data_IF_481323146118
#
_entry.id   IF_481323146118
#
_cell.length_a   1.000
_cell.length_b   1.000
_cell.length_c   1.000
_cell.angle_alpha   90.00
_cell.angle_beta   90.00
_cell.angle_gamma   90.00
#
_symmetry.space_group_name_H-M   'P 1'
#
loop_
_entity.id
_entity.type
_entity.pdbx_description
1 polymer ?
#
# COMPACT_ATOMS: atom_id res chain seq x y z
N UNK A 1 -64.64 -62.11 32.40
CA UNK A 1 -63.44 -61.59 32.89
C UNK A 1 -62.81 -60.74 32.47
N UNK A 2 -62.96 -59.46 32.15
CA UNK A 2 -61.77 -58.67 32.97
C UNK A 2 -60.91 -58.25 32.54
N UNK A 3 -60.18 -57.36 31.89
CA UNK A 3 -59.56 -55.99 32.15
C UNK A 3 -59.10 -55.11 30.53
N UNK A 4 -60.33 -54.06 30.13
CA UNK A 4 -59.56 -52.30 30.79
C UNK A 4 -58.57 -52.04 30.02
N UNK A 5 -58.26 -50.91 28.86
CA UNK A 5 -57.51 -50.05 28.82
C UNK A 5 -56.05 -50.19 28.71
N UNK A 6 -56.29 -49.20 27.07
CA UNK A 6 -54.72 -47.66 27.39
C UNK A 6 -54.66 -47.74 26.15
N UNK A 7 -54.98 -46.82 24.90
CA UNK A 7 -54.82 -46.00 24.06
C UNK A 7 -53.12 -45.62 24.25
N UNK A 8 -52.05 -45.54 23.33
CA UNK A 8 -51.04 -44.75 22.86
C UNK A 8 -50.55 -44.34 21.89
N UNK A 9 -51.49 -43.11 21.70
CA UNK A 9 -50.56 -42.51 20.22
C UNK A 9 -48.93 -42.33 20.77
N UNK A 10 -48.55 -42.79 19.61
CA UNK A 10 -46.57 -42.57 19.10
C UNK A 10 -46.90 -41.52 17.98
N UNK A 11 -46.46 -40.32 18.36
CA UNK A 11 -46.58 -38.92 17.69
C UNK A 11 -44.68 -39.28 17.54
N UNK A 12 -44.03 -39.62 16.29
CA UNK A 12 -42.58 -39.90 15.65
C UNK A 12 -42.82 -37.82 15.42
N UNK A 13 -41.92 -37.41 16.64
CA UNK A 13 -41.36 -36.06 16.20
C UNK A 13 -39.93 -35.97 15.56
N UNK A 14 -40.64 -35.22 14.44
CA UNK A 14 -39.27 -35.01 13.42
C UNK A 14 -38.33 -34.10 13.82
N UNK A 15 -37.21 -34.49 14.42
CA UNK A 15 -36.14 -33.13 14.69
C UNK A 15 -35.63 -32.66 13.72
N UNK A 16 -35.79 -31.66 13.28
CA UNK A 16 -35.38 -30.48 12.13
C UNK A 16 -34.36 -30.30 12.90
N UNK A 17 -33.29 -31.26 12.06
CA UNK A 17 -32.01 -30.61 13.31
C UNK A 17 -31.71 -28.98 12.27
N UNK A 18 -31.63 -27.93 12.95
CA UNK A 18 -31.58 -26.74 12.55
C UNK A 18 -29.75 -26.68 12.70
N UNK A 19 -28.81 -26.87 11.62
CA UNK A 19 -27.57 -26.67 11.53
C UNK A 19 -27.18 -24.94 11.31
N UNK A 20 -26.94 -24.87 12.82
CA UNK A 20 -26.56 -23.19 12.42
C UNK A 20 -25.38 -23.24 11.45
N UNK A 21 -25.22 -23.28 10.31
CA UNK A 21 -24.35 -23.26 9.50
C UNK A 21 -24.07 -21.28 9.61
N UNK A 22 -22.64 -21.58 10.79
CA UNK A 22 -22.36 -19.98 10.73
C UNK A 22 -21.57 -19.74 9.10
N UNK A 23 -22.03 -19.25 8.48
CA UNK A 23 -21.41 -18.47 7.50
C UNK A 23 -20.59 -17.61 8.10
N UNK A 24 -19.54 -17.25 7.89
CA UNK A 24 -18.48 -15.87 8.64
C UNK A 24 -19.31 -15.37 7.56
N UNK A 25 -19.99 -14.13 8.12
CA UNK A 25 -20.14 -12.81 7.77
C UNK A 25 -19.15 -12.58 7.03
N UNK A 26 -19.61 -12.33 5.23
CA UNK A 26 -19.11 -11.66 4.40
C UNK A 26 -19.14 -10.38 4.02
N UNK A 27 -17.73 -10.00 5.15
CA UNK A 27 -18.03 -8.36 5.05
C UNK A 27 -18.00 -8.08 3.87
N UNK A 28 -19.26 -7.07 3.40
CA UNK A 28 -19.89 -6.80 1.91
C UNK A 28 -18.94 -5.28 1.63
N UNK A 29 -18.47 -4.74 3.31
CA UNK A 29 -17.77 -3.46 3.26
C UNK A 29 -17.13 -3.56 4.55
N UNK A 30 -16.34 -2.70 4.66
CA UNK A 30 -15.52 -1.88 5.58
C UNK A 30 -16.36 -0.74 6.23
N UNK A 31 -16.02 -0.53 7.67
CA UNK A 31 -16.77 0.90 8.06
C UNK A 31 -16.63 2.26 6.80
N UNK A 32 -17.28 2.85 6.54
CA UNK A 32 -17.35 3.74 5.35
C UNK A 32 -17.35 5.35 6.25
N UNK A 33 -17.28 4.88 7.74
CA UNK A 33 -18.09 6.60 8.57
C UNK A 33 -16.27 7.29 8.42
N UNK A 34 -16.59 8.47 8.12
CA UNK A 34 -15.67 9.18 8.93
C UNK A 34 -15.74 10.69 9.18
N UNK A 35 -15.19 10.80 10.17
CA UNK A 35 -15.39 12.62 10.88
C UNK A 35 -14.00 13.20 11.49
N UNK A 36 -13.91 14.33 11.54
CA UNK A 36 -12.58 14.91 11.67
C UNK A 36 -12.56 14.94 13.02
N UNK A 37 -13.04 14.38 14.09
CA UNK A 37 -12.83 13.84 15.59
C UNK A 37 -12.02 12.86 15.04
N UNK A 38 -12.69 11.83 14.65
CA UNK A 38 -11.67 10.48 14.11
C UNK A 38 -10.33 10.60 13.04
N UNK A 39 -10.49 11.71 12.29
CA UNK A 39 -9.51 12.00 11.46
C UNK A 39 -8.48 12.73 12.89
N UNK A 40 -8.92 13.20 13.45
CA UNK A 40 -7.49 13.58 15.02
C UNK A 40 -7.28 12.84 15.46
N UNK A 41 -8.22 12.15 16.04
CA UNK A 41 -7.82 10.73 16.82
C UNK A 41 -6.33 9.84 15.74
N UNK A 42 -7.06 9.75 14.41
CA UNK A 42 -6.20 8.73 13.99
C UNK A 42 -4.45 9.67 13.96
N UNK A 43 -4.52 10.52 13.65
CA UNK A 43 -3.44 11.71 13.48
C UNK A 43 -2.61 11.89 14.15
N UNK A 44 -3.03 11.94 15.62
CA UNK A 44 -2.45 12.53 17.15
C UNK A 44 -2.47 11.58 17.58
N UNK A 45 -3.25 10.53 17.37
CA UNK A 45 -2.72 8.92 18.83
C UNK A 45 -2.17 7.83 17.89
N UNK A 46 -2.92 7.26 16.75
CA UNK A 46 -2.90 6.24 16.41
C UNK A 46 -1.74 5.64 15.54
N UNK A 47 -1.58 6.72 14.17
CA UNK A 47 -0.55 6.80 13.51
C UNK A 47 0.73 7.35 14.15
N UNK A 48 1.09 7.52 15.41
CA UNK A 48 2.16 8.27 16.03
C UNK A 48 2.82 7.05 16.65
N UNK A 49 1.82 5.81 17.01
CA UNK A 49 2.14 4.72 17.70
C UNK A 49 1.87 3.64 16.53
N UNK A 50 1.31 3.70 15.92
CA UNK A 50 1.74 2.55 14.23
C UNK A 50 3.40 2.67 14.23
N UNK A 51 3.35 4.37 14.13
CA UNK A 51 4.84 4.58 13.65
C UNK A 51 6.27 4.24 14.37
N UNK A 52 5.70 3.87 16.22
CA UNK A 52 6.86 3.58 16.96
C UNK A 52 6.38 1.94 17.12
N UNK A 53 5.51 1.61 16.99
CA UNK A 53 5.60 0.10 17.27
C UNK A 53 5.60 -1.08 16.15
N UNK A 54 5.25 -0.52 14.79
CA UNK A 54 4.74 -1.26 13.92
C UNK A 54 5.09 -1.32 12.32
N UNK A 55 5.02 0.33 11.76
CA UNK A 55 5.87 0.51 10.68
C UNK A 55 7.56 -0.17 10.35
N UNK A 56 8.07 0.12 10.99
CA UNK A 56 9.50 -0.68 11.37
C UNK A 56 9.53 -2.36 10.36
N UNK A 57 8.40 -3.29 10.80
CA UNK A 57 8.50 -4.15 10.28
C UNK A 57 7.26 -4.23 8.79
N UNK A 58 5.89 -3.40 8.84
CA UNK A 58 4.81 -3.03 8.27
C UNK A 58 4.90 -1.69 7.38
N UNK A 59 5.66 -1.40 6.23
CA UNK A 59 6.26 -0.17 6.12
C UNK A 59 5.64 -0.43 4.33
N UNK A 60 6.29 -1.40 4.29
CA UNK A 60 6.83 -1.68 2.52
C UNK A 60 5.91 -2.83 1.70
N UNK A 61 6.54 -3.69 0.59
CA UNK A 61 5.62 -4.48 -0.41
C UNK A 61 6.18 -5.85 0.40
N UNK A 62 7.33 -5.69 0.68
CA UNK A 62 7.80 -7.09 1.31
C UNK A 62 7.66 -7.83 3.06
N UNK A 63 6.62 -6.26 3.26
CA UNK A 63 6.55 -6.78 5.01
C UNK A 63 5.71 -8.35 4.67
N UNK A 64 5.48 -8.79 6.24
CA UNK A 64 4.71 -9.64 6.22
C UNK A 64 3.40 -9.58 6.21
N UNK A 65 3.04 -10.75 5.35
CA UNK A 65 2.01 -10.70 4.53
C UNK A 65 1.20 -10.10 3.84
N UNK A 66 2.15 -8.82 3.04
CA UNK A 66 2.51 -7.53 2.69
C UNK A 66 1.20 -6.51 3.68
N UNK A 67 1.00 -6.65 4.86
CA UNK A 67 0.86 -5.90 5.46
C UNK A 67 1.15 -4.36 5.54
N UNK A 68 0.62 -3.37 5.26
CA UNK A 68 1.45 -2.22 5.29
C UNK A 68 0.21 -1.21 6.26
N UNK A 69 1.44 -0.77 7.66
CA UNK A 69 0.87 0.29 8.41
C UNK A 69 1.45 1.35 8.07
N UNK A 70 1.89 1.96 7.36
CA UNK A 70 2.55 2.84 7.50
C UNK A 70 1.59 3.77 6.36
N UNK A 71 0.55 3.63 5.66
CA UNK A 71 -0.57 4.66 5.21
C UNK A 71 -1.97 3.80 5.74
N UNK A 72 -2.87 5.23 5.82
CA UNK A 72 -4.12 4.39 5.67
C UNK A 72 -5.26 3.80 4.85
N UNK A 73 -4.58 3.71 3.34
CA UNK A 73 -5.03 2.48 2.72
C UNK A 73 -4.30 1.47 2.67
N UNK A 74 -3.32 1.40 3.38
CA UNK A 74 -2.68 -0.09 3.40
C UNK A 74 -2.97 -0.75 4.74
N UNK A 75 -3.49 -0.04 5.78
CA UNK A 75 -4.49 -0.75 6.92
C UNK A 75 -5.53 -0.92 6.34
N UNK A 76 -6.49 -0.57 5.17
CA UNK A 76 -7.59 -0.84 4.86
C UNK A 76 -7.35 -2.04 4.36
N UNK A 77 -6.58 -2.12 3.53
CA UNK A 77 -6.14 -2.79 2.61
C UNK A 77 -6.82 -4.27 2.98
N UNK A 78 -5.17 -4.61 4.17
CA UNK A 78 -5.09 -5.65 5.36
C UNK A 78 -3.98 -6.41 4.78
N UNK A 79 -4.17 -7.31 5.14
CA UNK A 79 -2.86 -8.61 4.96
C UNK A 79 -3.61 -9.87 3.73
N UNK A 80 -2.76 -10.44 3.35
CA UNK A 80 -2.65 -11.59 2.36
C UNK A 80 -2.15 -12.19 3.04
N UNK A 81 -2.23 -13.96 2.20
CA UNK A 81 -1.40 -14.99 2.61
C UNK A 81 -1.29 -15.19 1.03
N UNK A 82 -0.88 -14.24 0.19
CA UNK A 82 -0.08 -14.50 -1.24
C UNK A 82 1.35 -13.99 -0.99
N UNK A 83 1.91 -15.15 -1.01
CA UNK A 83 3.75 -15.05 -1.24
C UNK A 83 3.71 -13.94 -2.20
N UNK A 84 4.69 -13.20 -1.74
CA UNK A 84 5.66 -12.38 -2.75
C UNK A 84 6.10 -12.79 -3.71
N UNK A 85 7.55 -13.45 -3.10
CA UNK A 85 8.53 -14.11 -3.40
C UNK A 85 8.04 -15.76 -3.55
N UNK A 86 7.57 -16.40 -4.24
CA UNK A 86 7.16 -17.96 -4.84
C UNK A 86 8.22 -18.55 -6.11
N UNK A 87 9.29 -19.21 -5.63
CA UNK A 87 10.20 -19.80 -6.63
C UNK A 87 9.82 -20.80 -7.26
N UNK A 88 8.08 -21.45 -6.99
CA UNK A 88 7.62 -22.05 -7.96
C UNK A 88 6.99 -21.68 -9.05
N UNK A 89 6.36 -20.12 -9.09
CA UNK A 89 6.09 -19.54 -9.85
C UNK A 89 6.62 -19.64 -11.66
N UNK A 90 5.64 -19.99 -12.50
CA UNK A 90 5.83 -19.93 -13.88
C UNK A 90 5.89 -18.62 -14.48
N UNK A 91 4.83 -17.93 -14.12
CA UNK A 91 4.23 -16.54 -14.30
C UNK A 91 4.36 -15.69 -13.28
N UNK A 92 4.19 -14.42 -13.48
CA UNK A 92 3.87 -12.99 -13.10
C UNK A 92 2.38 -13.19 -12.49
N UNK A 93 2.39 -12.63 -11.59
CA UNK A 93 1.15 -12.40 -9.93
C UNK A 93 0.90 -10.92 -11.00
N UNK A 94 -0.29 -10.58 -10.42
CA UNK A 94 -0.88 -9.41 -10.40
C UNK A 94 -0.10 -8.66 -9.60
N UNK A 95 -0.44 -7.53 -10.09
CA UNK A 95 0.83 -6.49 -8.95
C UNK A 95 -0.83 -6.00 -8.00
N UNK A 96 -0.15 -5.52 -6.73
CA UNK A 96 -1.21 -5.02 -5.77
C UNK A 96 -0.34 -3.90 -4.96
N UNK A 97 -0.12 -2.65 -5.71
CA UNK A 97 0.67 -1.71 -5.52
C UNK A 97 -1.04 -0.79 -4.89
N UNK A 98 -0.71 0.01 -3.59
CA UNK A 98 -1.72 1.01 -3.01
C UNK A 98 -2.02 2.07 -3.78
N UNK A 99 -3.29 2.65 -3.82
CA UNK A 99 -4.02 3.85 -4.63
C UNK A 99 -3.75 3.69 -6.59
N UNK A 100 -2.98 2.60 -6.73
CA UNK A 100 -2.65 1.74 -8.35
C UNK A 100 -3.92 0.81 -8.30
N UNK A 101 -3.41 -0.47 -8.45
CA UNK A 101 -3.96 -1.89 -8.86
C UNK A 101 -5.36 -1.90 -7.86
N UNK A 102 -5.82 -1.29 -6.73
CA UNK A 102 -7.11 -1.49 -6.39
C UNK A 102 -7.91 -0.37 -5.21
N UNK A 103 -8.82 0.28 -5.03
CA UNK A 103 -8.78 1.59 -4.38
C UNK A 103 -10.82 1.46 -3.65
N UNK A 104 -10.46 -0.17 -3.03
CA UNK A 104 -11.81 -0.10 -2.16
C UNK A 104 -11.21 -1.59 -1.68
N UNK A 105 -11.96 -1.86 -0.70
CA UNK A 105 -12.00 -3.16 0.24
C UNK A 105 -12.57 -4.52 -0.88
N UNK A 106 -13.46 -4.42 -1.30
CA UNK A 106 -13.82 -5.25 -2.44
C UNK A 106 -13.33 -5.74 -3.41
N UNK A 107 -12.46 -4.89 -4.17
CA UNK A 107 -11.39 -4.70 -5.00
C UNK A 107 -10.02 -5.43 -4.51
N UNK A 108 -9.44 -5.13 -3.07
CA UNK A 108 -9.17 -5.37 -2.65
C UNK A 108 -9.04 -7.34 -2.30
N UNK A 109 -10.22 -7.55 -2.04
CA UNK A 109 -10.76 -8.86 -1.41
C UNK A 109 -10.51 -9.81 -2.39
N UNK A 110 -10.93 -9.12 -3.52
CA UNK A 110 -10.91 -10.08 -5.06
C UNK A 110 -9.83 -10.46 -4.89
N UNK A 111 -8.29 -9.64 -4.62
CA UNK A 111 -7.00 -9.43 -4.89
C UNK A 111 -6.62 -10.48 -3.81
N UNK A 112 -7.40 -11.57 -2.81
CA UNK A 112 -6.98 -11.93 -2.08
C UNK A 112 -6.93 -12.02 -0.75
N UNK A 113 -7.02 -10.46 -0.48
CA UNK A 113 -6.74 -9.73 0.71
C UNK A 113 -7.77 -9.90 2.10
N UNK A 114 -7.38 -9.71 3.00
CA UNK A 114 -8.35 -9.55 4.04
C UNK A 114 -8.11 -8.66 5.25
N UNK A 115 -9.16 -8.24 6.02
CA UNK A 115 -9.03 -7.05 6.82
C UNK A 115 -8.20 -7.38 8.34
N UNK A 116 -7.10 -7.02 8.93
CA UNK A 116 -6.53 -7.51 9.89
C UNK A 116 -7.22 -6.84 10.85
N UNK A 117 -7.43 -5.23 11.06
CA UNK A 117 -8.28 -4.69 12.03
C UNK A 117 -9.75 -4.66 11.97
N UNK A 118 -10.18 -5.56 11.48
CA UNK A 118 -11.97 -5.27 11.60
C UNK A 118 -12.49 -6.16 12.85
N UNK A 119 -13.69 -6.10 13.40
CA UNK A 119 -14.00 -6.20 14.44
C UNK A 119 -13.94 -6.05 16.01
N UNK A 120 -12.83 -4.89 15.55
CA UNK A 120 -12.94 -4.13 17.31
C UNK A 120 -12.10 -5.19 17.95
N UNK A 121 -12.40 -5.19 19.51
CA UNK A 121 -11.70 -5.91 20.47
C UNK A 121 -11.13 -7.76 19.49
N UNK A 122 -12.29 -8.28 18.89
CA UNK A 122 -12.16 -9.55 18.54
C UNK A 122 -10.85 -9.51 17.15
N UNK A 123 -10.74 -8.27 16.72
CA UNK A 123 -9.63 -7.92 14.89
C UNK A 123 -8.51 -9.01 15.21
N UNK A 124 -8.12 -9.84 14.55
CA UNK A 124 -6.25 -10.19 14.71
C UNK A 124 -5.70 -9.21 15.09
N UNK A 125 -5.37 -8.19 14.71
CA UNK A 125 -4.85 -6.93 15.28
C UNK A 125 -5.15 -7.14 16.47
N UNK A 126 -5.96 -6.72 17.45
CA UNK A 126 -5.82 -6.90 18.67
C UNK A 126 -5.54 -7.58 18.99
N UNK A 127 -6.24 -8.89 18.98
CA UNK A 127 -5.76 -10.38 19.92
C UNK A 127 -4.56 -10.68 19.62
N UNK A 128 -3.38 -10.55 18.68
CA UNK A 128 -2.35 -10.30 18.49
C UNK A 128 -1.45 -9.08 19.66
N UNK A 129 -1.80 -8.01 19.30
CA UNK A 129 -1.68 -7.19 20.48
C UNK A 129 -1.85 -7.56 21.97
N UNK A 130 -3.21 -8.59 22.58
CA UNK A 130 -3.06 -8.69 23.84
C UNK A 130 -2.19 -9.76 23.84
N UNK A 131 -1.71 -11.11 22.77
CA UNK A 131 -0.76 -12.13 23.09
C UNK A 131 0.27 -11.50 23.42
N UNK A 132 1.20 -10.62 22.89
CA UNK A 132 2.46 -10.17 23.45
C UNK A 132 2.10 -9.64 24.84
N UNK A 133 1.04 -9.13 25.49
CA UNK A 133 1.34 -8.71 26.98
C UNK A 133 0.95 -9.88 28.04
N UNK A 134 0.53 -11.14 27.13
CA UNK A 134 0.29 -12.11 27.89
C UNK A 134 1.56 -12.95 27.56
N UNK A 135 2.35 -13.21 26.31
CA UNK A 135 3.50 -14.15 26.22
C UNK A 135 4.42 -13.05 25.80
N UNK A 136 5.66 -12.78 26.30
CA UNK A 136 7.09 -12.52 26.23
C UNK A 136 8.15 -13.38 25.32
N UNK A 137 7.91 -14.53 25.80
CA UNK A 137 8.83 -15.49 24.97
C UNK A 137 9.43 -15.24 24.19
N UNK A 138 10.50 -15.49 23.49
CA UNK A 138 11.73 -15.30 22.72
C UNK A 138 10.93 -16.08 21.45
N UNK A 139 10.45 -15.00 20.32
CA UNK A 139 10.20 -15.48 18.54
C UNK A 139 11.26 -16.40 18.56
N UNK A 140 10.90 -17.71 18.13
CA UNK A 140 11.35 -18.71 16.91
C UNK A 140 12.34 -18.80 15.77
N UNK A 141 11.36 -17.91 15.19
CA UNK A 141 11.10 -17.73 13.70
C UNK A 141 11.57 -16.16 13.48
N UNK A 142 12.90 -16.09 12.23
CA UNK A 142 12.84 -14.68 11.99
C UNK A 142 11.88 -14.10 11.45
N UNK A 143 11.27 -13.03 11.45
CA UNK A 143 10.66 -11.86 11.13
C UNK A 143 10.35 -12.22 9.55
N UNK A 144 11.10 -11.59 8.68
CA UNK A 144 11.50 -12.12 7.49
C UNK A 144 10.94 -13.78 6.69
N UNK A 145 11.03 -14.64 7.57
CA UNK A 145 11.07 -15.84 7.47
C UNK A 145 9.49 -16.22 7.45
N UNK A 146 8.55 -15.66 8.33
CA UNK A 146 7.40 -15.50 8.94
C UNK A 146 5.94 -15.01 7.96
N UNK A 147 5.95 -15.87 7.01
CA UNK A 147 4.17 -15.21 6.50
C UNK A 147 3.34 -16.02 6.89
N UNK A 148 3.55 -16.13 8.13
CA UNK A 148 1.80 -16.96 8.88
C UNK A 148 1.24 -16.19 9.49
N UNK A 149 0.00 -16.01 8.62
CA UNK A 149 -0.81 -14.71 9.48
C UNK A 149 -2.07 -14.82 9.37
N UNK A 150 -3.20 -15.05 10.44
CA UNK A 150 -4.40 -15.54 10.24
C UNK A 150 -5.10 -14.50 9.72
N UNK A 151 -6.20 -15.34 9.14
CA UNK A 151 -7.19 -14.70 8.24
C UNK A 151 -8.34 -13.48 9.18
N UNK A 152 -8.82 -14.93 10.56
CA UNK A 152 -9.76 -14.14 11.27
C UNK A 152 -9.96 -15.42 12.64
N UNK A 153 -10.70 -14.73 13.04
CA UNK A 153 -10.63 -15.46 14.38
C UNK A 153 -10.46 -17.07 14.65
N UNK A 154 -11.42 -17.80 13.80
CA UNK A 154 -10.79 -19.52 13.52
C UNK A 154 -9.56 -19.96 13.37
N UNK A 155 -8.61 -19.03 12.50
CA UNK A 155 -7.36 -19.02 12.61
C UNK A 155 -6.10 -19.00 12.93
N UNK A 156 -6.89 -17.81 13.78
CA UNK A 156 -6.49 -16.88 15.08
C UNK A 156 -5.87 -17.89 16.35
N UNK A 157 -7.15 -18.55 16.27
CA UNK A 157 -6.76 -19.49 17.86
C UNK A 157 -5.90 -20.42 17.46
N UNK A 158 -6.19 -21.18 16.20
CA UNK A 158 -5.11 -22.12 15.49
C UNK A 158 -3.68 -21.88 15.67
N UNK A 159 -3.48 -20.61 14.77
CA UNK A 159 -2.31 -19.74 15.18
C UNK A 159 -1.20 -20.07 16.23
N UNK A 160 -2.17 -19.47 17.06
CA UNK A 160 -1.86 -19.13 18.75
C UNK A 160 -1.40 -20.15 19.26
N UNK A 161 -2.15 -21.07 19.18
CA UNK A 161 -2.18 -22.53 19.93
C UNK A 161 -0.53 -22.97 19.39
N UNK A 162 0.16 -23.03 18.33
CA UNK A 162 0.98 -23.61 17.68
C UNK A 162 2.34 -22.51 17.89
N UNK A 163 1.78 -21.19 18.02
CA UNK A 163 2.88 -19.92 18.14
C UNK A 163 2.18 -19.01 19.07
N UNK A 164 2.33 -19.16 19.95
CA UNK A 164 2.03 -18.55 21.02
C UNK A 164 2.78 -17.36 21.50
N UNK A 165 3.97 -17.11 20.88
CA UNK A 165 5.60 -16.64 21.10
C UNK A 165 4.95 -15.08 20.45
N UNK A 166 3.96 -15.30 18.94
CA UNK A 166 4.04 -14.72 18.05
C UNK A 166 3.20 -13.71 18.11
N UNK A 167 3.51 -13.03 19.04
CA UNK A 167 2.59 -11.37 19.53
C UNK A 167 3.03 -10.58 19.36
N UNK A 168 2.30 -9.42 18.47
CA UNK A 168 2.31 -8.23 18.26
C UNK A 168 3.18 -7.17 19.60
N UNK A 169 3.45 -6.14 19.07
CA UNK A 169 4.62 -6.10 18.26
C UNK A 169 5.51 -7.19 18.53
N UNK A 170 6.13 -8.06 17.50
CA UNK A 170 6.89 -9.24 16.82
C UNK A 170 8.40 -9.20 17.66
N UNK A 171 8.24 -9.76 18.83
CA UNK A 171 9.90 -9.70 19.31
C UNK A 171 10.47 -8.66 20.24
N UNK A 172 9.20 -7.88 20.04
CA UNK A 172 9.74 -6.34 21.19
C UNK A 172 8.94 -6.55 21.84
N UNK A 173 8.69 -5.53 23.38
CA UNK A 173 8.37 -5.65 24.45
C UNK A 173 6.90 -5.36 24.25
N UNK A 174 5.64 -5.74 25.13
CA UNK A 174 4.82 -5.40 24.79
C UNK A 174 3.93 -3.62 25.08
N UNK A 175 2.77 -3.66 23.93
CA UNK A 175 2.37 -2.49 24.32
C UNK A 175 1.56 -2.06 25.87
N UNK A 176 1.90 -1.12 26.34
CA UNK A 176 1.48 -0.77 27.96
C UNK A 176 -0.20 -0.41 27.57
N UNK A 177 -0.52 -0.41 28.89
CA UNK A 177 -2.00 -0.46 28.93
C UNK A 177 -2.84 0.59 28.37
N UNK A 178 -2.09 1.87 28.02
CA UNK A 178 -2.17 2.65 27.51
C UNK A 178 -2.29 3.09 26.06
N UNK A 179 -0.65 2.44 25.64
CA UNK A 179 -0.74 2.28 24.16
C UNK A 179 -1.74 1.17 23.35
N UNK A 180 -2.58 0.06 24.18
CA UNK A 180 -3.51 -0.85 23.76
C UNK A 180 -4.66 -0.01 23.80
N UNK A 181 -5.26 0.23 24.67
CA UNK A 181 -6.51 1.61 24.66
C UNK A 181 -6.58 2.29 23.59
N UNK A 182 -5.35 2.69 22.84
CA UNK A 182 -5.43 3.88 21.60
C UNK A 182 -6.33 2.92 20.59
N UNK A 183 -5.33 1.58 20.11
CA UNK A 183 -5.98 0.65 19.28
C UNK A 183 -7.49 0.51 19.53
N UNK A 184 -7.53 -0.14 20.59
CA UNK A 184 -8.75 -0.72 21.18
C UNK A 184 -9.94 0.27 21.26
N UNK A 185 -9.49 1.71 21.26
CA UNK A 185 -10.70 2.96 20.87
C UNK A 185 -10.87 3.15 19.43
N UNK A 186 -9.75 2.72 18.29
CA UNK A 186 -9.75 2.90 17.28
C UNK A 186 -10.84 1.80 16.72
N UNK A 187 -10.06 0.80 16.89
CA UNK A 187 -10.46 -0.68 16.05
C UNK A 187 -12.30 -0.66 16.71
N UNK A 188 -12.49 -0.49 17.91
CA UNK A 188 -14.18 -0.28 18.23
C UNK A 188 -14.99 0.20 17.14
N UNK A 189 -14.44 1.94 17.22
CA UNK A 189 -14.83 2.31 16.02
C UNK A 189 -14.81 1.87 14.19
N UNK A 190 -14.47 0.59 14.44
CA UNK A 190 -14.16 0.36 12.84
C UNK A 190 -13.24 0.64 12.49
N UNK A 191 -11.92 1.18 12.81
CA UNK A 191 -10.92 1.70 12.32
C UNK A 191 -11.39 2.96 10.92
N UNK A 192 -11.68 3.86 10.73
CA UNK A 192 -12.84 4.74 10.27
C UNK A 192 -11.78 5.08 9.23
N UNK A 193 -12.90 5.57 7.72
CA UNK A 193 -12.39 5.72 6.67
C UNK A 193 -11.67 7.60 7.12
N UNK A 194 -10.07 8.18 6.25
CA UNK A 194 -10.56 9.51 6.35
C UNK A 194 -11.81 10.19 5.74
N UNK A 195 -11.92 11.36 6.34
CA UNK A 195 -12.73 11.95 5.60
C UNK A 195 -12.08 13.00 4.57
N UNK A 196 -12.94 13.77 3.79
CA UNK A 196 -12.54 14.13 2.53
C UNK A 196 -11.72 15.36 3.04
N UNK A 197 -11.53 15.99 4.34
CA UNK A 197 -10.73 16.52 5.56
C UNK A 197 -9.42 16.14 5.01
N UNK A 198 -9.60 14.92 6.04
CA UNK A 198 -8.63 14.35 6.43
C UNK A 198 -7.64 13.60 5.09
N UNK A 199 -7.99 13.39 3.97
CA UNK A 199 -7.54 13.16 2.59
C UNK A 199 -6.75 14.48 2.12
N UNK A 200 -7.74 15.26 1.99
CA UNK A 200 -6.73 16.74 1.84
C UNK A 200 -5.27 16.94 2.74
N UNK A 201 -5.80 16.93 4.47
CA UNK A 201 -4.38 17.12 5.18
C UNK A 201 -3.48 16.10 4.83
N UNK A 202 -3.39 15.02 4.09
CA UNK A 202 -2.49 13.86 3.85
C UNK A 202 -1.65 14.37 2.61
N UNK A 203 -2.33 14.62 1.61
CA UNK A 203 -2.04 15.39 0.48
C UNK A 203 -1.78 16.67 -0.12
N UNK A 204 -1.71 17.56 0.46
CA UNK A 204 -1.91 18.86 0.95
C UNK A 204 -0.47 18.98 0.38
N UNK A 205 -0.62 20.07 -0.58
CA UNK A 205 0.84 20.33 -1.07
C UNK A 205 1.32 21.90 -1.27
N UNK A 206 2.23 22.54 -0.46
CA UNK A 206 2.36 23.80 -0.36
C UNK A 206 2.28 24.62 -1.69
N UNK A 207 2.22 26.14 -1.72
CA UNK A 207 2.08 26.90 -2.58
C UNK A 207 3.78 26.82 -3.43
N UNK A 208 4.78 26.43 -2.32
CA UNK A 208 6.22 26.58 -2.63
C UNK A 208 6.57 25.19 -3.73
N UNK A 209 5.79 24.11 -2.79
CA UNK A 209 6.09 22.82 -3.50
C UNK A 209 5.55 22.75 -4.94
N UNK A 210 4.27 23.65 -5.10
CA UNK A 210 3.54 23.66 -6.10
C UNK A 210 4.52 24.17 -6.94
N UNK A 211 4.86 25.00 -7.11
CA UNK A 211 6.07 25.91 -7.81
C UNK A 211 7.11 24.78 -8.24
N UNK A 212 7.86 24.05 -7.32
CA UNK A 212 8.66 23.16 -7.85
C UNK A 212 7.33 22.32 -9.06
N UNK A 213 6.70 21.52 -8.58
CA UNK A 213 6.00 20.50 -9.85
C UNK A 213 5.34 21.10 -10.81
N UNK A 214 5.31 22.65 -11.13
CA UNK A 214 5.17 23.04 -12.03
C UNK A 214 5.87 23.18 -12.82
N UNK A 215 7.54 24.01 -12.15
CA UNK A 215 8.82 23.64 -13.13
C UNK A 215 8.99 22.52 -13.68
N UNK A 216 9.02 21.33 -12.72
CA UNK A 216 9.55 20.29 -13.18
C UNK A 216 8.52 19.18 -14.12
N UNK A 217 7.47 19.71 -13.95
CA UNK A 217 6.36 19.22 -14.97
C UNK A 217 6.20 19.55 -16.17
N UNK A 218 6.71 21.16 -16.46
CA UNK A 218 6.75 21.52 -17.50
C UNK A 218 7.75 21.20 -18.18
N UNK A 219 9.09 20.68 -17.77
CA UNK A 219 10.07 19.83 -18.34
C UNK A 219 9.79 18.55 -18.72
N UNK A 220 9.18 17.59 -17.79
CA UNK A 220 9.09 16.53 -18.40
C UNK A 220 8.31 16.37 -19.47
N UNK A 221 6.76 17.60 -19.63
CA UNK A 221 5.90 17.24 -20.43
C UNK A 221 5.84 17.65 -21.78
N UNK A 222 7.33 18.41 -22.28
CA UNK A 222 7.79 19.17 -23.39
C UNK A 222 7.51 17.74 -24.73
N UNK A 223 6.66 18.48 -25.82
CA UNK A 223 6.55 17.50 -26.73
C UNK A 223 7.38 16.97 -27.78
N UNK A 224 8.41 17.42 -27.96
CA UNK A 224 9.51 17.48 -29.03
C UNK A 224 10.04 15.93 -28.19
N UNK A 225 10.82 15.84 -29.67
CA UNK A 225 11.34 14.15 -29.73
C UNK A 225 12.72 14.27 -28.58
N UNK A 226 13.68 15.33 -28.62
CA UNK A 226 14.40 15.32 -27.85
C UNK A 226 14.06 15.59 -26.51
N UNK A 227 13.31 15.99 -25.79
CA UNK A 227 12.46 16.06 -24.29
C UNK A 227 11.62 14.89 -24.32
N UNK A 228 10.97 14.33 -25.09
CA UNK A 228 10.31 13.00 -24.89
C UNK A 228 11.38 12.03 -24.72
N UNK A 229 12.51 11.75 -25.27
CA UNK A 229 13.00 10.90 -24.74
C UNK A 229 13.96 11.20 -23.36
N UNK A 230 14.34 12.24 -23.32
CA UNK A 230 14.58 12.99 -22.05
C UNK A 230 14.06 12.56 -20.87
N UNK A 231 12.86 13.09 -20.55
CA UNK A 231 11.89 12.36 -19.83
C UNK A 231 11.76 11.17 -19.52
N UNK A 232 11.59 10.29 -20.46
CA UNK A 232 11.33 8.97 -20.25
C UNK A 232 12.42 8.71 -19.85
N UNK A 233 13.80 9.12 -20.02
CA UNK A 233 15.09 8.23 -19.77
C UNK A 233 14.67 8.79 -17.67
N UNK A 234 14.56 9.96 -17.69
CA UNK A 234 14.59 10.36 -16.14
C UNK A 234 13.48 9.79 -15.34
N UNK A 235 12.27 9.39 -16.30
CA UNK A 235 11.67 8.66 -15.69
C UNK A 235 11.40 7.02 -15.37
N UNK A 236 11.95 6.68 -15.99
CA UNK A 236 12.41 5.33 -16.08
C UNK A 236 13.95 4.69 -14.91
N UNK A 237 14.48 6.06 -14.77
CA UNK A 237 15.59 5.77 -13.92
C UNK A 237 15.62 6.58 -12.50
N UNK A 238 14.48 7.03 -12.35
CA UNK A 238 13.39 7.92 -10.82
C UNK A 238 12.79 6.33 -10.33
N UNK A 239 12.03 5.82 -11.00
CA UNK A 239 10.64 5.54 -10.62
C UNK A 239 10.72 4.98 -9.32
N UNK A 240 11.69 4.42 -8.80
CA UNK A 240 12.06 3.75 -7.57
C UNK A 240 12.39 5.03 -6.09
N UNK A 241 12.70 6.07 -6.96
CA UNK A 241 12.94 7.32 -6.30
C UNK A 241 11.75 7.67 -5.31
N UNK A 242 12.07 8.24 -4.70
CA UNK A 242 11.07 9.23 -3.49
C UNK A 242 12.03 10.47 -4.15
N UNK A 243 11.30 11.56 -4.36
CA UNK A 243 11.22 12.96 -4.72
C UNK A 243 11.00 13.77 -3.69
N UNK A 244 12.28 14.75 -3.27
CA UNK A 244 12.40 15.87 -2.39
C UNK A 244 12.94 17.20 -3.07
N UNK A 245 12.03 18.18 -2.80
CA UNK A 245 12.57 19.46 -3.73
C UNK A 245 13.47 20.15 -2.67
N UNK A 246 14.58 20.82 -3.06
CA UNK A 246 15.71 21.31 -1.97
C UNK A 246 15.39 22.18 -1.54
N UNK A 247 13.82 22.83 -2.06
CA UNK A 247 13.58 24.23 -0.74
C UNK A 247 12.39 24.02 -0.41
N UNK A 248 12.14 23.24 -0.11
CA UNK A 248 10.92 22.36 0.54
C UNK A 248 11.12 21.48 1.19
N UNK A 249 11.81 20.78 1.97
CA UNK A 249 12.62 19.60 2.32
C UNK A 249 11.58 18.97 3.39
N UNK A 250 11.70 17.79 3.55
CA UNK A 250 10.44 17.02 4.61
C UNK A 250 9.45 16.86 4.07
N UNK A 251 9.41 17.41 2.60
CA UNK A 251 8.23 16.75 1.94
C UNK A 251 8.54 15.31 0.87
N UNK A 252 7.71 14.98 0.79
CA UNK A 252 8.08 13.62 -0.19
C UNK A 252 7.14 13.29 -1.58
N UNK A 253 7.25 13.17 -2.86
CA UNK A 253 6.65 12.73 -3.88
C UNK A 253 7.03 11.62 -4.76
N UNK A 254 6.19 10.79 -5.19
CA UNK A 254 6.73 10.10 -6.49
C UNK A 254 6.38 10.60 -7.82
N UNK A 255 7.07 10.45 -8.65
CA UNK A 255 7.24 10.91 -10.30
C UNK A 255 6.30 9.50 -10.63
N UNK A 256 5.26 9.90 -11.49
CA UNK A 256 3.71 9.37 -11.37
C UNK A 256 3.89 9.68 -13.50
N UNK A 257 3.13 8.35 -13.99
CA UNK A 257 1.94 8.82 -15.39
C UNK A 257 0.97 8.82 -15.41
N UNK A 258 -0.07 9.89 -15.67
CA UNK A 258 -1.17 10.12 -15.29
C UNK A 258 -2.06 10.35 -16.18
N UNK A 259 -3.30 9.59 -16.45
CA UNK A 259 -4.04 10.27 -17.42
C UNK A 259 -4.64 11.93 -18.01
N UNK A 260 -4.26 12.58 -16.59
CA UNK A 260 -4.72 13.78 -16.79
C UNK A 260 -3.48 14.92 -16.17
N UNK A 261 -3.72 16.22 -16.72
CA UNK A 261 -2.44 16.92 -16.51
C UNK A 261 -2.92 18.01 -15.20
N UNK A 262 -1.70 18.61 -15.47
CA UNK A 262 -2.06 19.68 -13.78
C UNK A 262 -3.17 20.86 -14.23
N UNK A 263 -4.01 21.58 -13.45
CA UNK A 263 -4.21 21.33 -12.01
C UNK A 263 -5.46 20.08 -11.61
N UNK A 264 -5.78 19.16 -12.99
CA UNK A 264 -6.74 17.97 -12.67
C UNK A 264 -5.99 16.82 -11.85
N UNK A 265 -6.89 16.24 -11.25
CA UNK A 265 -6.65 15.33 -10.28
C UNK A 265 -5.81 14.13 -11.10
N UNK A 266 -4.75 13.28 -9.98
CA UNK A 266 -3.94 12.78 -10.87
C UNK A 266 -4.77 11.09 -10.91
N UNK A 267 -4.63 10.64 -12.01
CA UNK A 267 -5.35 9.36 -12.55
C UNK A 267 -4.13 8.28 -12.87
N UNK A 268 -3.48 7.44 -12.31
CA UNK A 268 -2.32 6.97 -12.84
C UNK A 268 -2.47 5.75 -13.77
N UNK A 269 -1.44 5.77 -14.57
CA UNK A 269 -1.46 5.05 -15.59
C UNK A 269 -0.96 3.76 -15.20
N UNK A 270 -1.25 2.68 -14.71
CA UNK A 270 -1.01 1.49 -14.03
C UNK A 270 -0.12 0.62 -14.78
N UNK A 271 0.84 0.78 -15.37
CA UNK A 271 1.81 -0.14 -16.18
C UNK A 271 2.69 -1.13 -15.77
N UNK A 272 3.19 -2.42 -15.51
CA UNK A 272 3.81 -3.54 -14.71
C UNK A 272 5.06 -2.83 -14.66
N UNK A 273 5.84 -2.54 -15.84
CA UNK A 273 7.15 -1.66 -15.59
C UNK A 273 7.35 0.01 -16.00
N UNK A 274 7.96 0.58 -15.89
CA UNK A 274 8.41 1.72 -16.05
C UNK A 274 8.46 1.67 -17.44
N UNK A 275 8.98 0.96 -18.22
CA UNK A 275 8.94 1.09 -19.80
C UNK A 275 8.35 0.76 -20.52
N UNK A 276 7.22 -0.15 -19.99
CA UNK A 276 5.98 -0.76 -20.79
C UNK A 276 5.03 0.79 -21.11
N UNK A 277 4.30 0.55 -22.12
CA UNK A 277 3.73 1.48 -23.22
C UNK A 277 2.22 1.54 -21.91
N UNK A 278 2.38 3.14 -21.92
CA UNK A 278 1.40 3.91 -21.17
C UNK A 278 0.56 4.75 -22.05
N UNK A 279 0.58 4.54 -23.27
CA UNK A 279 0.07 4.88 -24.49
C UNK A 279 -0.10 6.76 -24.21
N UNK A 280 -1.30 7.83 -24.31
CA UNK A 280 -0.95 9.13 -24.03
C UNK A 280 -1.04 9.32 -22.34
N UNK A 281 -0.16 9.63 -21.88
CA UNK A 281 -0.12 10.55 -20.59
C UNK A 281 0.72 11.58 -20.33
N UNK A 282 0.73 12.47 -19.14
CA UNK A 282 1.48 13.21 -18.52
C UNK A 282 2.67 12.91 -17.65
N UNK A 283 3.46 12.97 -17.10
CA UNK A 283 4.56 13.19 -15.74
C UNK A 283 3.65 14.14 -14.83
N UNK A 284 3.38 13.46 -13.39
CA UNK A 284 3.05 14.13 -12.73
C UNK A 284 3.48 13.70 -11.25
N UNK A 285 3.69 14.79 -10.11
CA UNK A 285 4.13 14.66 -8.73
C UNK A 285 2.76 14.60 -8.10
N UNK A 286 3.05 12.92 -7.28
CA UNK A 286 2.27 12.76 -6.21
C UNK A 286 2.65 12.75 -4.89
N UNK A 287 2.29 13.57 -4.23
CA UNK A 287 2.71 13.56 -2.56
C UNK A 287 2.55 11.89 -1.81
N UNK A 288 4.01 11.65 -1.49
CA UNK A 288 3.59 10.46 -0.16
C UNK A 288 2.80 10.71 0.78
N UNK A 289 1.81 9.83 0.70
CA UNK A 289 1.18 10.39 2.30
C UNK A 289 2.00 9.18 3.51
N UNK A 290 2.24 8.24 3.10
CA UNK A 290 2.73 6.90 3.62
C UNK A 290 3.76 7.87 4.78
N UNK A 291 4.10 6.81 6.17
CA UNK A 291 5.39 7.09 7.00
C UNK A 291 6.44 6.74 5.82
N UNK A 292 7.34 7.78 6.15
CA UNK A 292 8.66 7.11 5.07
C UNK A 292 9.55 6.48 5.88
N UNK A 293 10.50 5.58 5.64
CA UNK A 293 10.71 4.81 6.70
C UNK A 293 12.26 4.63 6.07
N UNK A 294 13.16 3.83 6.33
CA UNK A 294 14.51 3.54 5.79
C UNK A 294 14.36 2.61 4.97
N UNK A 295 13.58 2.17 5.03
CA UNK A 295 13.27 0.96 3.89
C UNK A 295 12.85 1.06 2.98
N UNK A 296 11.98 2.38 2.37
CA UNK A 296 11.47 2.89 1.17
C UNK A 296 11.96 4.20 0.66
N UNK A 297 13.13 4.89 1.37
CA UNK A 297 13.78 6.38 1.25
C UNK A 297 14.88 6.05 0.47
N UNK A 298 14.86 6.33 -0.92
CA UNK A 298 15.68 5.91 -1.80
C UNK A 298 15.78 7.91 -2.42
N UNK A 299 16.05 8.84 -1.74
CA UNK A 299 15.77 10.13 -2.39
C UNK A 299 16.05 10.41 -3.26
N UNK A 300 15.82 11.38 -4.55
CA UNK A 300 16.31 11.99 -5.23
C UNK A 300 15.79 13.43 -5.36
N UNK A 301 16.72 14.10 -4.66
CA UNK A 301 16.66 15.74 -4.21
C UNK A 301 16.65 16.77 -5.56
N UNK A 302 15.43 17.07 -5.93
CA UNK A 302 15.24 17.74 -7.07
C UNK A 302 15.11 19.75 -6.70
N UNK A 303 16.13 20.24 -7.31
CA UNK A 303 16.10 21.55 -7.42
C UNK A 303 16.89 22.08 -8.71
N UNK A 304 16.98 23.84 -8.11
CA UNK A 304 17.36 24.21 -9.23
C UNK A 304 18.94 24.26 -10.10
N UNK A 305 19.83 23.64 -9.04
CA UNK A 305 21.20 22.98 -9.01
C UNK A 305 20.56 22.20 -9.89
N UNK A 306 19.88 20.65 -9.39
CA UNK A 306 19.84 19.72 -10.59
C UNK A 306 18.89 20.13 -11.60
N UNK A 307 18.29 20.97 -12.01
CA UNK A 307 17.72 21.43 -13.05
C UNK A 307 18.62 21.81 -14.01
N UNK A 308 19.12 22.97 -13.42
CA UNK A 308 20.77 23.58 -14.52
C UNK A 308 21.69 22.27 -14.86
N UNK A 309 22.13 21.32 -13.95
CA UNK A 309 23.15 20.02 -14.32
C UNK A 309 22.27 18.90 -15.46
N UNK A 310 21.21 19.16 -15.72
CA UNK A 310 19.96 18.15 -16.06
C UNK A 310 20.04 19.40 -18.00
N UNK A 311 19.76 20.55 -17.59
CA UNK A 311 19.88 20.96 -18.75
C UNK A 311 20.82 20.87 -19.60
N UNK A 312 22.30 21.25 -19.12
CA UNK A 312 23.74 21.14 -19.05
C UNK A 312 23.83 19.66 -20.07
N UNK A 313 23.31 18.58 -19.37
CA UNK A 313 23.22 17.05 -19.82
C UNK A 313 22.89 16.93 -20.91
N UNK A 314 21.27 17.15 -21.46
CA UNK A 314 20.47 17.16 -22.31
C UNK A 314 20.48 17.81 -23.06
N UNK A 315 20.27 19.30 -22.55
CA UNK A 315 19.57 20.17 -23.52
C UNK A 315 20.69 21.15 -24.53
N UNK A 316 21.58 21.43 -23.92
CA UNK A 316 22.93 22.39 -24.05
C UNK A 316 22.94 21.59 -24.99
N UNK A 317 23.51 20.58 -25.12
CA UNK A 317 24.56 19.59 -25.97
C UNK A 317 23.46 19.21 -27.65
N UNK A 318 24.74 19.57 -28.88
CA UNK A 318 24.05 19.49 -29.64
C UNK A 318 23.96 17.99 -30.38
N UNK A 319 22.62 17.80 -29.90
CA UNK A 319 21.92 15.96 -30.42
C UNK A 319 20.45 16.75 -30.78
N UNK A 320 19.78 15.44 -31.76
CA UNK A 320 18.46 15.47 -31.35
C UNK A 320 18.18 14.00 -32.13
N UNK A 321 16.73 13.98 -32.67
CA UNK A 321 16.05 12.34 -32.52
C UNK A 321 14.92 13.17 -33.40
N UNK A 322 14.63 11.65 -34.96
CA UNK A 322 13.26 12.03 -35.70
C UNK A 322 12.52 11.63 -34.81
N UNK A 323 11.13 12.47 -35.54
CA UNK A 323 10.24 11.34 -34.54
C UNK A 323 10.13 9.63 -35.33
N UNK A 324 10.69 9.52 -36.73
CA UNK A 324 10.63 8.62 -37.12
C UNK A 324 11.59 7.28 -36.67
N UNK A 325 12.77 7.55 -36.00
CA UNK A 325 13.66 7.20 -35.27
C UNK A 325 13.42 6.92 -33.76
N UNK A 326 12.68 7.14 -33.14
CA UNK A 326 11.75 7.74 -31.79
C UNK A 326 11.80 6.01 -31.16
N UNK A 327 12.18 5.91 -30.11
CA UNK A 327 11.81 4.13 -29.47
C UNK A 327 10.34 3.72 -29.21
N UNK A 328 10.38 2.88 -29.67
CA UNK A 328 8.81 1.91 -29.16
C UNK A 328 8.86 1.38 -28.40
N UNK A 329 7.97 0.63 -27.71
CA UNK A 329 7.62 0.09 -26.25
C UNK A 329 7.67 -1.67 -26.31
N UNK A 330 8.14 -1.65 -27.66
CA UNK A 330 8.32 -3.20 -27.93
C UNK A 330 9.30 -3.83 -26.58
N UNK A 331 8.51 -5.39 -26.62
CA UNK A 331 8.60 -6.03 -25.41
C UNK A 331 10.09 -6.65 -25.30
N UNK A 332 10.63 -6.75 -26.76
CA UNK A 332 12.19 -7.34 -27.17
C UNK A 332 13.67 -6.00 -27.00
N UNK A 333 12.51 -4.75 -27.25
CA UNK A 333 13.98 -3.40 -27.05
C UNK A 333 13.58 -2.06 -26.24
N UNK A 334 12.46 -2.24 -25.24
CA UNK A 334 11.86 -1.44 -24.17
C UNK A 334 12.95 -1.41 -23.09
N UNK A 335 13.14 -2.97 -22.73
CA UNK A 335 14.17 -2.96 -21.25
C UNK A 335 15.16 -2.59 -21.52
N UNK A 336 15.96 -2.17 -23.04
CA UNK A 336 17.33 -2.14 -23.42
C UNK A 336 17.80 -0.92 -23.62
N UNK A 337 18.83 -0.40 -22.73
CA UNK A 337 19.02 1.13 -22.12
C UNK A 337 20.08 1.24 -23.90
N UNK A 338 20.72 0.75 -24.02
CA UNK A 338 21.41 1.27 -25.61
C UNK A 338 20.85 1.26 -26.65
N UNK A 339 19.43 0.36 -26.26
CA UNK A 339 18.71 0.27 -27.86
C UNK A 339 17.90 1.72 -27.77
N UNK A 340 16.89 1.84 -26.70
CA UNK A 340 16.28 2.76 -26.53
C UNK A 340 16.82 4.48 -26.38
N UNK A 341 18.26 4.58 -25.60
CA UNK A 341 18.65 5.60 -25.25
C UNK A 341 19.65 5.82 -26.40
N UNK A 342 19.96 5.66 -27.36
CA UNK A 342 21.37 5.70 -28.11
C UNK A 342 21.13 7.06 -28.86
N UNK A 343 20.35 7.63 -28.76
CA UNK A 343 20.23 9.22 -29.37
C UNK A 343 20.88 9.76 -28.64
N UNK A 344 20.95 9.78 -27.10
CA UNK A 344 21.13 10.56 -25.63
C UNK A 344 22.99 10.56 -26.03
N UNK A 345 23.32 11.63 -26.04
CA UNK A 345 24.85 11.44 -25.61
C UNK A 345 25.20 10.47 -24.71
N UNK A 346 26.59 10.03 -25.08
CA UNK A 346 27.08 8.95 -23.41
C UNK A 346 27.87 9.94 -22.27
N UNK A 347 28.04 10.82 -22.74
CA UNK A 347 28.73 11.71 -21.36
C UNK A 347 27.44 12.34 -20.98
N UNK A 348 25.92 12.49 -21.52
CA UNK A 348 24.69 12.82 -20.86
C UNK A 348 24.45 11.87 -20.43
N UNK A 349 24.29 10.54 -20.13
CA UNK A 349 23.70 8.89 -19.94
C UNK A 349 24.38 9.23 -18.31
#
# INVERSE_FOLDING_TARGET
MSVRFRSRLSALLFLLLMSCSDNPELISELPAEASQARDAYYFDKVRPLLNARCVACHACYTSPCQLNLADHEGIRRGATKIKLYDGTRLEDIDPTRLGIDAHDYLAWNKKGFFPVAHGGEASPFMALVKQRQINQDAVRQKAKASNICPKDSNELVDFLTDHSEMGMPYGLPPLDATEASIFSHWLSEGYPALSAEGRRRVAQVSPEEQDHINTWEELLNRLDPKSRLVARYLFEHMFLGVIEFSDAPGSFFRLVRSKTKSPDRIFDVATRRPYDDAGVFYYRFEKVTATITHKNHLIYTLGPKKLARLNELFYDKKWDIALKDYPDYDADTAANPFLVYKAIPVESR
#
